data_IF_618383951560
#
_entry.id   IF_618383951560
#
_cell.length_a   1.000
_cell.length_b   1.000
_cell.length_c   1.000
_cell.angle_alpha   90.00
_cell.angle_beta   90.00
_cell.angle_gamma   90.00
#
_symmetry.space_group_name_H-M   'P 1'
#
loop_
_entity.id
_entity.type
_entity.pdbx_description
1 polymer ?
#
# COMPACT_ATOMS: atom_id res chain seq x y z
N UNK A 1 -1.13 8.19 38.86
CA UNK A 1 -0.71 7.07 37.98
C UNK A 1 -1.13 7.21 36.62
N UNK A 2 -0.10 8.05 35.94
CA UNK A 2 -0.36 8.89 34.51
C UNK A 2 -0.01 7.86 33.97
N UNK A 3 -1.05 7.35 32.86
CA UNK A 3 -0.71 6.83 31.83
C UNK A 3 -0.09 7.55 30.57
N UNK A 4 1.32 7.27 30.66
CA UNK A 4 2.05 7.26 29.53
C UNK A 4 2.31 6.74 28.17
N UNK A 5 1.33 7.05 27.48
CA UNK A 5 1.14 6.32 26.28
C UNK A 5 1.93 7.28 25.45
N UNK A 6 3.48 6.88 25.31
CA UNK A 6 4.19 7.29 24.14
C UNK A 6 3.56 7.92 22.83
N UNK A 7 3.54 8.89 22.72
CA UNK A 7 3.32 9.56 21.32
C UNK A 7 4.54 9.22 20.68
N UNK A 8 5.03 8.13 20.13
CA UNK A 8 5.58 8.13 19.13
C UNK A 8 4.64 8.51 17.76
N UNK A 9 5.00 10.10 17.58
CA UNK A 9 5.06 10.56 16.23
C UNK A 9 5.34 9.68 15.57
N UNK A 10 4.21 8.98 15.15
CA UNK A 10 5.04 7.93 13.73
C UNK A 10 5.10 9.11 12.85
N UNK A 11 6.55 8.86 12.57
CA UNK A 11 6.91 9.59 11.15
C UNK A 11 6.68 8.90 9.75
N UNK A 12 5.40 9.59 9.21
CA UNK A 12 4.08 9.56 8.14
C UNK A 12 5.07 9.89 7.22
N UNK A 13 5.47 8.62 6.38
CA UNK A 13 5.87 9.15 4.77
C UNK A 13 4.42 9.23 3.72
N UNK A 14 4.68 10.31 3.09
CA UNK A 14 3.16 10.30 2.14
C UNK A 14 4.34 10.06 0.82
N UNK A 15 3.49 9.48 -0.03
CA UNK A 15 3.67 9.89 -1.48
C UNK A 15 2.44 9.56 -2.53
N UNK A 16 2.95 11.20 -3.09
CA UNK A 16 2.02 11.17 -4.62
C UNK A 16 2.37 10.32 -5.60
N UNK A 17 1.06 9.84 -6.13
CA UNK A 17 1.16 8.78 -7.25
C UNK A 17 1.23 9.41 -8.09
N UNK A 18 -0.23 9.91 -8.26
CA UNK A 18 -0.13 10.45 -9.69
C UNK A 18 -1.37 11.72 -9.62
N UNK A 19 -1.22 12.53 -10.41
CA UNK A 19 -1.97 13.97 -10.56
C UNK A 19 -3.28 13.81 -11.52
N UNK A 20 -4.15 13.71 -11.54
CA UNK A 20 -4.97 14.06 -12.98
C UNK A 20 -5.74 15.41 -12.78
N UNK A 21 -5.83 16.20 -14.46
CA UNK A 21 -6.11 16.90 -14.30
C UNK A 21 -8.06 16.99 -14.77
N UNK A 22 -8.83 17.13 -14.06
CA UNK A 22 -10.43 16.76 -14.45
C UNK A 22 -11.10 18.21 -14.63
N UNK A 23 -12.81 17.58 -15.67
CA UNK A 23 -13.33 18.31 -15.95
C UNK A 23 -14.78 18.35 -15.74
N UNK A 24 -15.58 18.98 -15.51
CA UNK A 24 -16.80 18.57 -15.19
C UNK A 24 -17.48 19.62 -16.20
N UNK A 25 -18.16 19.47 -17.36
CA UNK A 25 -18.63 20.14 -18.15
C UNK A 25 -20.39 20.23 -17.43
N UNK A 26 -20.83 21.77 -17.57
CA UNK A 26 -21.84 22.34 -17.59
C UNK A 26 -22.51 23.01 -18.30
N UNK A 27 -23.63 23.49 -17.63
CA UNK A 27 -24.31 24.58 -19.53
C UNK A 27 -23.65 25.20 -19.62
N UNK A 28 -22.75 26.46 -18.83
CA UNK A 28 -22.02 27.32 -19.10
C UNK A 28 -21.11 27.61 -19.42
N UNK A 29 -20.51 26.14 -19.94
CA UNK A 29 -19.20 25.54 -20.48
C UNK A 29 -18.26 24.62 -19.19
N UNK A 30 -17.11 24.82 -19.67
CA UNK A 30 -16.18 23.09 -18.87
C UNK A 30 -15.27 24.13 -17.27
N UNK A 31 -15.92 23.22 -15.99
CA UNK A 31 -15.07 23.42 -14.98
C UNK A 31 -14.25 22.55 -14.66
N UNK A 32 -12.92 22.98 -14.58
CA UNK A 32 -11.75 22.11 -14.25
C UNK A 32 -11.78 22.13 -12.84
N UNK A 33 -10.58 21.08 -12.31
CA UNK A 33 -10.27 20.50 -11.32
C UNK A 33 -9.03 19.46 -11.20
N UNK A 34 -8.61 18.80 -10.35
CA UNK A 34 -7.76 18.45 -10.21
C UNK A 34 -7.77 17.24 -9.23
N UNK A 35 -7.49 15.92 -9.70
CA UNK A 35 -7.15 14.69 -8.59
C UNK A 35 -5.86 14.17 -8.38
N UNK A 36 -5.84 13.83 -6.93
CA UNK A 36 -4.73 13.63 -6.61
C UNK A 36 -4.89 12.00 -5.82
N UNK A 37 -3.84 11.26 -6.11
CA UNK A 37 -3.72 9.63 -5.81
C UNK A 37 -2.49 9.80 -5.04
N UNK A 38 -2.81 9.49 -3.95
CA UNK A 38 -1.61 9.56 -2.44
C UNK A 38 -1.74 8.25 -1.81
N UNK A 39 -0.62 7.70 -1.66
CA UNK A 39 -0.23 6.78 -0.61
C UNK A 39 0.26 7.15 1.05
N UNK A 40 0.09 6.44 2.04
CA UNK A 40 0.43 6.91 3.36
C UNK A 40 0.89 6.31 4.12
N UNK A 41 2.56 6.06 5.02
CA UNK A 41 2.50 4.95 5.87
C UNK A 41 3.29 5.02 6.42
N UNK A 42 4.04 4.50 7.62
CA UNK A 42 4.80 5.23 8.67
C UNK A 42 6.08 3.70 8.52
N UNK A 43 6.32 3.34 7.28
CA UNK A 43 7.81 2.06 7.19
C UNK A 43 7.51 1.02 7.96
N UNK A 44 6.49 0.62 9.23
CA UNK A 44 6.44 0.12 10.01
C UNK A 44 5.07 -1.32 10.04
N UNK A 45 4.59 -1.32 8.16
CA UNK A 45 3.49 -1.83 8.02
C UNK A 45 2.73 -1.44 8.26
N UNK A 46 2.54 -0.28 8.47
CA UNK A 46 1.14 0.33 8.06
C UNK A 46 0.65 1.34 6.88
N UNK A 47 0.04 1.43 6.19
CA UNK A 47 -0.23 1.70 4.78
C UNK A 47 -1.61 2.18 4.79
N UNK A 48 -1.77 3.21 4.31
CA UNK A 48 -3.35 3.88 3.93
C UNK A 48 -3.21 4.49 2.10
N UNK A 49 -4.48 4.34 1.40
CA UNK A 49 -4.57 5.30 0.22
C UNK A 49 -5.79 5.65 0.38
N UNK A 50 -5.78 7.13 -0.31
CA UNK A 50 -6.52 7.86 -1.17
C UNK A 50 -6.68 8.74 -2.03
N UNK A 51 -7.94 8.84 -2.57
CA UNK A 51 -8.26 9.43 -3.98
C UNK A 51 -8.72 10.93 -3.39
N UNK A 52 -8.85 12.27 -3.53
CA UNK A 52 -9.47 13.00 -3.89
C UNK A 52 -9.07 13.91 -5.09
N UNK A 53 -10.60 15.16 -5.01
CA UNK A 53 -10.66 15.77 -5.68
C UNK A 53 -11.08 17.53 -4.91
N UNK A 54 -9.73 18.31 -5.88
CA UNK A 54 -9.82 19.89 -5.54
C UNK A 54 -10.06 20.56 -6.41
N UNK A 55 -10.08 21.83 -6.41
CA UNK A 55 -10.57 23.22 -7.75
C UNK A 55 -8.62 23.11 -7.94
N UNK A 56 -8.07 23.00 -6.80
CA UNK A 56 -6.35 23.37 -6.68
C UNK A 56 -5.43 22.00 -6.37
N UNK A 57 -4.31 22.30 -7.01
CA UNK A 57 -3.80 20.75 -6.87
C UNK A 57 -3.28 20.75 -5.22
N UNK A 58 -2.43 21.68 -4.43
CA UNK A 58 -2.23 21.89 -2.93
C UNK A 58 -3.26 21.09 -2.34
N UNK A 59 -4.53 21.74 -2.63
CA UNK A 59 -6.32 21.09 -2.04
C UNK A 59 -6.70 19.76 -2.35
N UNK A 60 -6.03 18.91 -3.25
CA UNK A 60 -6.46 17.92 -3.32
C UNK A 60 -5.38 16.82 -2.65
N UNK A 61 -4.20 17.17 -2.99
CA UNK A 61 -3.11 16.50 -2.45
C UNK A 61 -3.39 16.60 -0.62
N UNK A 62 -3.43 17.58 0.06
CA UNK A 62 -3.81 18.00 1.27
C UNK A 62 -4.79 16.91 1.59
N UNK A 63 -6.29 17.05 1.30
CA UNK A 63 -7.39 16.34 1.25
C UNK A 63 -7.25 14.92 1.10
N UNK A 64 -6.31 14.30 0.03
CA UNK A 64 -6.08 12.91 -0.22
C UNK A 64 -5.16 12.81 1.10
N UNK A 65 -4.07 13.12 1.75
CA UNK A 65 -3.50 12.85 2.79
C UNK A 65 -4.37 12.41 4.18
N UNK A 66 -5.58 13.80 4.38
CA UNK A 66 -5.96 13.20 5.36
C UNK A 66 -6.93 11.43 4.98
N UNK A 67 -7.89 11.87 4.17
CA UNK A 67 -8.38 10.81 4.08
C UNK A 67 -7.51 9.18 3.77
N UNK A 68 -6.30 9.48 3.20
CA UNK A 68 -5.58 8.31 3.62
C UNK A 68 -4.58 8.03 5.15
N UNK A 69 -4.61 8.99 5.83
CA UNK A 69 -4.32 8.82 7.46
C UNK A 69 -5.57 8.06 7.96
N UNK A 70 -6.73 8.74 7.99
CA UNK A 70 -7.66 7.67 8.45
C UNK A 70 -8.10 6.36 7.82
N UNK A 71 -7.62 5.81 7.20
CA UNK A 71 -7.60 4.95 6.16
C UNK A 71 -6.45 3.87 6.52
N UNK A 72 -5.72 4.25 7.35
CA UNK A 72 -4.20 3.20 7.29
C UNK A 72 -4.50 1.58 7.87
N UNK A 73 -4.44 0.81 7.51
CA UNK A 73 -4.31 -0.82 7.65
C UNK A 73 -2.60 -1.33 7.62
N UNK A 74 -2.73 -2.36 8.75
CA UNK A 74 -1.76 -3.05 9.28
C UNK A 74 -1.64 -4.55 7.96
N UNK A 75 0.05 -4.42 7.58
CA UNK A 75 0.03 -5.57 6.75
C UNK A 75 1.18 -5.96 7.35
N UNK A 76 1.10 -7.31 8.16
CA UNK A 76 2.81 -8.14 8.40
C UNK A 76 3.42 -8.31 7.27
N UNK A 77 4.74 -7.68 7.47
CA UNK A 77 5.90 -8.15 6.89
C UNK A 77 6.87 -8.99 7.77
N UNK A 78 7.75 -9.76 7.07
CA UNK A 78 8.45 -11.26 7.48
C UNK A 78 9.86 -9.93 7.58
N UNK A 79 10.50 -10.11 8.23
CA UNK A 79 11.58 -9.27 9.32
C UNK A 79 11.98 -8.26 9.25
N UNK A 80 10.27 -7.25 9.27
CA UNK A 80 10.17 -5.93 8.83
C UNK A 80 10.81 -5.55 7.88
N UNK A 81 11.05 -6.39 6.34
CA UNK A 81 11.95 -6.06 5.56
C UNK A 81 11.58 -6.71 3.77
N UNK A 82 10.32 -8.09 4.20
CA UNK A 82 9.98 -8.21 2.55
C UNK A 82 8.45 -9.26 3.31
N UNK A 83 7.77 -9.80 1.96
CA UNK A 83 6.61 -9.69 2.33
C UNK A 83 6.64 -11.84 2.68
N UNK A 84 5.62 -12.16 3.59
CA UNK A 84 5.75 -13.50 3.96
C UNK A 84 5.96 -14.55 2.82
N UNK A 85 4.93 -14.79 1.75
CA UNK A 85 5.27 -15.56 0.64
C UNK A 85 4.82 -14.84 -0.52
N UNK A 86 4.91 -15.29 -1.82
CA UNK A 86 4.42 -14.58 -3.43
C UNK A 86 3.44 -14.65 -3.46
N UNK A 87 2.54 -13.51 -3.65
CA UNK A 87 1.20 -13.57 -3.64
C UNK A 87 0.91 -12.70 -4.73
N UNK A 88 -0.69 -13.28 -5.59
CA UNK A 88 -1.13 -12.87 -7.45
C UNK A 88 -2.77 -12.16 -6.27
N UNK A 89 -2.56 -10.96 -7.01
CA UNK A 89 -4.42 -10.73 -6.90
C UNK A 89 -4.69 -10.02 -8.17
N UNK A 90 -5.94 -9.68 -8.31
CA UNK A 90 -6.50 -9.19 -9.17
C UNK A 90 -7.26 -7.98 -8.58
N UNK A 91 -7.23 -6.25 -9.09
CA UNK A 91 -8.80 -5.61 -9.11
C UNK A 91 -9.24 -4.73 -9.99
N UNK A 92 -9.77 -4.90 -10.14
CA UNK A 92 -10.96 -4.43 -11.86
C UNK A 92 -9.65 -5.00 -13.08
N UNK A 93 -9.47 -4.49 -13.96
CA UNK A 93 -8.42 -5.14 -15.17
C UNK A 93 -6.94 -4.93 -14.26
N UNK A 94 -6.23 -4.40 -13.29
CA UNK A 94 -4.87 -4.47 -12.45
C UNK A 94 -5.05 -6.07 -12.08
N UNK A 95 -3.78 -6.25 -12.85
CA UNK A 95 -3.45 -7.65 -12.33
C UNK A 95 -2.06 -7.80 -11.54
N UNK A 96 -1.27 -8.29 -10.90
CA UNK A 96 -0.37 -7.71 -9.91
C UNK A 96 0.11 -8.98 -9.19
N UNK A 97 1.55 -9.16 -9.37
CA UNK A 97 2.52 -10.40 -8.63
C UNK A 97 3.36 -9.99 -7.88
N UNK A 98 3.38 -10.32 -6.70
CA UNK A 98 4.48 -10.00 -5.88
C UNK A 98 5.10 -11.20 -5.51
N UNK A 99 6.53 -11.03 -5.22
CA UNK A 99 7.62 -12.06 -5.15
C UNK A 99 8.00 -11.77 -3.77
N UNK A 100 8.60 -12.83 -2.71
CA UNK A 100 9.34 -12.33 -1.65
C UNK A 100 10.90 -12.72 -1.98
N UNK A 101 11.36 -11.31 -2.12
CA UNK A 101 13.01 -11.61 -2.23
C UNK A 101 13.95 -11.35 -0.99
N UNK A 102 15.28 -12.01 -1.51
CA UNK A 102 16.23 -11.66 -0.71
C UNK A 102 17.17 -10.89 -0.24
N UNK A 103 17.48 -10.69 1.21
CA UNK A 103 18.46 -9.66 1.49
C UNK A 103 19.53 -8.97 0.69
N UNK A 104 19.12 -7.25 0.26
CA UNK A 104 19.54 -6.82 -0.59
C UNK A 104 19.74 -6.76 -2.44
N UNK A 105 18.28 -7.49 -2.66
CA UNK A 105 17.85 -7.50 -3.93
C UNK A 105 17.18 -6.05 -3.96
N UNK A 106 16.62 -5.21 -2.76
CA UNK A 106 16.03 -3.86 -3.26
C UNK A 106 14.37 -3.54 -3.90
N UNK A 107 13.85 -2.74 -4.03
CA UNK A 107 12.30 -2.61 -4.46
C UNK A 107 12.64 -2.87 -6.26
N UNK A 108 12.14 -4.08 -6.59
CA UNK A 108 12.12 -3.92 -8.29
C UNK A 108 10.33 -3.94 -8.58
N UNK A 109 10.07 -2.86 -8.95
CA UNK A 109 8.55 -2.68 -9.12
C UNK A 109 8.52 -1.49 -9.84
N UNK A 110 7.34 -1.18 -10.82
CA UNK A 110 6.91 -0.23 -11.20
C UNK A 110 6.11 0.68 -10.70
N UNK A 111 6.03 1.92 -10.98
CA UNK A 111 5.81 3.11 -10.30
C UNK A 111 4.92 2.99 -9.24
N UNK A 112 3.88 3.07 -9.32
CA UNK A 112 2.80 2.87 -8.51
C UNK A 112 3.32 1.75 -7.42
N UNK A 113 3.23 0.96 -7.56
CA UNK A 113 3.83 -0.40 -6.74
C UNK A 113 5.23 -0.08 -6.27
N UNK A 114 5.73 0.31 -6.41
CA UNK A 114 7.31 1.26 -6.00
C UNK A 114 7.00 1.70 -4.88
N UNK A 115 5.90 3.05 -5.04
CA UNK A 115 5.47 3.77 -3.90
C UNK A 115 4.75 3.46 -2.87
N UNK A 116 3.90 2.53 -2.76
CA UNK A 116 3.30 1.33 -2.10
C UNK A 116 4.39 0.59 -1.28
N UNK A 117 5.07 0.22 -1.86
CA UNK A 117 6.20 -0.73 -1.00
C UNK A 117 7.42 0.39 -0.38
N UNK A 118 7.92 1.21 -0.76
CA UNK A 118 8.54 2.21 0.39
C UNK A 118 7.87 2.82 0.97
N UNK A 119 6.61 3.17 1.03
CA UNK A 119 5.63 3.65 2.77
C UNK A 119 5.20 3.06 3.50
N UNK A 120 5.16 1.28 2.88
CA UNK A 120 4.88 0.06 3.63
C UNK A 120 6.18 -0.05 4.68
N UNK A 121 7.30 0.36 4.00
CA UNK A 121 8.70 -0.05 4.61
C UNK A 121 9.04 -1.55 3.80
N UNK A 122 8.78 -1.71 2.98
CA UNK A 122 9.45 -2.81 2.29
C UNK A 122 10.78 -2.44 1.84
N UNK A 123 11.83 -3.38 2.08
CA UNK A 123 13.07 -2.88 1.47
C UNK A 123 13.52 -3.87 0.39
N UNK A 124 13.32 -4.77 0.15
CA UNK A 124 13.06 -6.82 -0.46
C UNK A 124 11.84 -7.13 -1.36
N UNK A 125 11.42 -6.66 -2.78
CA UNK A 125 10.31 -7.27 -3.16
C UNK A 125 10.77 -7.11 -4.55
N UNK A 126 10.27 -8.17 -5.53
CA UNK A 126 9.86 -8.25 -6.62
C UNK A 126 8.64 -8.23 -7.39
N UNK A 127 8.13 -7.00 -7.93
CA UNK A 127 6.80 -7.08 -8.16
C UNK A 127 6.62 -6.73 -10.01
N UNK A 128 5.63 -7.45 -10.10
CA UNK A 128 5.11 -6.88 -11.64
C UNK A 128 3.60 -6.91 -11.61
N UNK A 129 3.28 -5.36 -12.56
CA UNK A 129 1.73 -5.04 -12.64
C UNK A 129 1.91 -5.90 -13.78
N UNK A 130 0.31 -6.28 -14.61
CA UNK A 130 -0.12 -6.73 -15.27
C UNK A 130 -1.11 -6.37 -15.70
N UNK A 131 -1.50 -6.14 -17.28
CA UNK A 131 -3.21 -6.12 -17.43
C UNK A 131 -3.68 -4.70 -17.70
N UNK A 132 -2.91 -3.81 -16.81
CA UNK A 132 -3.59 -2.23 -16.89
C UNK A 132 -2.56 -1.30 -16.40
N UNK A 133 -2.21 0.27 -17.19
CA UNK A 133 -1.39 1.01 -16.51
C UNK A 133 -2.01 2.16 -16.00
N UNK A 134 -3.24 1.44 -15.25
CA UNK A 134 -4.27 2.69 -14.80
C UNK A 134 -4.03 2.79 -13.02
N UNK A 135 -2.85 3.75 -12.58
CA UNK A 135 -2.65 3.62 -11.12
C UNK A 135 -3.66 3.65 -9.76
N UNK A 136 -4.58 3.77 -10.44
CA UNK A 136 -5.35 3.29 -9.51
C UNK A 136 -5.70 1.81 -9.19
N UNK A 137 -6.38 1.37 -10.54
CA UNK A 137 -5.81 -0.12 -10.03
C UNK A 137 -5.28 -0.81 -9.68
N UNK A 138 -3.85 -0.32 -10.27
CA UNK A 138 -2.85 -0.92 -9.56
C UNK A 138 -2.22 -0.79 -8.40
N UNK A 139 -2.45 0.16 -7.86
CA UNK A 139 -2.07 0.29 -5.91
C UNK A 139 -3.48 -0.41 -5.91
N UNK A 140 -4.47 -0.02 -5.85
CA UNK A 140 -5.87 -1.44 -5.44
C UNK A 140 -5.32 -2.90 -5.02
N UNK A 141 -5.04 -3.25 -6.49
CA UNK A 141 -4.69 -5.04 -6.32
C UNK A 141 -3.47 -5.15 -5.95
N UNK A 142 -2.33 -3.85 -5.87
CA UNK A 142 -1.33 -4.10 -5.12
C UNK A 142 -1.65 -4.52 -3.12
N UNK A 143 -2.59 -3.44 -2.79
CA UNK A 143 -3.08 -3.67 -1.64
C UNK A 143 -3.56 -4.73 -1.17
N UNK A 144 -4.61 -5.29 -2.00
CA UNK A 144 -5.28 -6.61 -2.18
C UNK A 144 -4.51 -7.72 -2.24
N UNK A 145 -3.54 -7.74 -2.69
CA UNK A 145 -1.83 -8.40 -2.87
C UNK A 145 -1.27 -8.85 -1.69
N UNK A 146 -1.27 -7.73 -0.76
CA UNK A 146 -0.54 -7.53 0.68
C UNK A 146 -1.86 -7.95 1.73
N UNK A 147 -2.59 -7.80 1.49
CA UNK A 147 -3.66 -8.70 2.63
C UNK A 147 -4.20 -9.78 2.58
N UNK A 148 -3.96 -10.61 1.14
CA UNK A 148 -4.03 -11.92 1.00
C UNK A 148 -2.85 -12.70 1.55
N UNK A 149 -1.76 -11.78 1.75
CA UNK A 149 -0.58 -12.90 2.74
C UNK A 149 -1.14 -13.48 4.04
N UNK A 150 -0.53 -14.65 4.43
CA UNK A 150 -0.68 -15.48 5.81
C UNK A 150 0.76 -15.12 6.20
N UNK A 151 0.36 -14.27 7.41
CA UNK A 151 1.67 -14.80 8.53
C UNK A 151 1.56 -16.18 9.28
N UNK A 152 3.07 -16.60 9.46
CA UNK A 152 2.78 -18.00 10.57
C UNK A 152 2.30 -17.62 11.43
N UNK A 153 2.01 -16.37 12.25
CA UNK A 153 0.90 -16.07 13.10
C UNK A 153 -0.36 -16.15 13.12
N UNK A 154 -0.60 -15.80 11.83
CA UNK A 154 -2.08 -16.72 11.19
C UNK A 154 -2.79 -17.54 11.17
N UNK A 155 -2.02 -18.44 10.54
CA UNK A 155 -1.98 -19.57 10.19
C UNK A 155 -1.48 -20.37 11.75
N UNK A 156 -0.68 -19.85 12.83
CA UNK A 156 -0.86 -21.08 13.48
C UNK A 156 -2.22 -21.06 14.45
N UNK A 157 -2.71 -19.57 14.46
CA UNK A 157 -3.78 -18.82 15.12
C UNK A 157 -4.84 -20.19 14.10
N UNK A 158 -4.98 -20.33 12.99
CA UNK A 158 -6.12 -21.16 12.12
C UNK A 158 -5.95 -22.48 12.65
N UNK A 159 -4.98 -22.76 12.79
CA UNK A 159 -4.64 -24.13 12.70
C UNK A 159 -4.15 -25.13 13.81
N UNK A 160 -4.84 -24.11 14.96
CA UNK A 160 -4.10 -24.52 16.78
C UNK A 160 -2.68 -25.12 16.23
N UNK A 161 -1.93 -24.69 15.74
CA UNK A 161 -0.46 -25.42 16.09
C UNK A 161 0.61 -24.63 16.21
N UNK A 162 1.57 -24.57 17.21
CA UNK A 162 3.02 -24.08 17.28
C UNK A 162 3.73 -23.40 16.07
N UNK A 163 3.78 -22.22 15.95
CA UNK A 163 4.73 -21.40 15.19
C UNK A 163 5.80 -22.09 14.44
N UNK A 164 6.82 -23.04 15.39
CA UNK A 164 7.70 -23.66 14.85
C UNK A 164 7.53 -24.82 14.00
N UNK A 165 6.44 -25.29 13.94
CA UNK A 165 6.00 -26.35 13.47
C UNK A 165 5.86 -26.33 12.09
N UNK A 166 4.69 -24.70 11.50
CA UNK A 166 4.94 -24.25 10.69
C UNK A 166 5.79 -23.61 9.87
N UNK A 167 6.90 -23.22 10.62
CA UNK A 167 8.24 -22.06 10.13
C UNK A 167 9.07 -23.48 9.72
N UNK A 168 9.31 -24.87 10.05
CA UNK A 168 9.98 -25.91 9.96
C UNK A 168 9.44 -26.66 8.64
N UNK A 169 8.31 -26.27 8.02
CA UNK A 169 7.83 -26.92 7.36
C UNK A 169 7.54 -26.23 6.10
N UNK A 170 8.70 -24.92 6.22
CA UNK A 170 8.81 -24.18 4.78
C UNK A 170 9.57 -24.35 3.95
N UNK A 171 10.96 -25.19 4.48
CA UNK A 171 11.96 -25.77 3.54
C UNK A 171 11.73 -26.07 2.34
#
# INVERSE_FOLDING_TARGET
>A
MENNRDKKTDDILEKLVHINRITKVVKGGRRFGFSALVVVGNQAGRIGIAHAKAKQVPDAIKKANEMARRKLIHIPLREGRTIHHDVKAKDGSGRIVLRSASKGTGIIAGGPVRAVCEVLGVKDIVAKSMGTSNAHNVIRATIKALKKQNSPKQISSIRNKKISEIVEKRG
#
